data_IF_279104824568
#
_entry.id   IF_279104824568
#
_cell.length_a   1.000
_cell.length_b   1.000
_cell.length_c   1.000
_cell.angle_alpha   90.00
_cell.angle_beta   90.00
_cell.angle_gamma   90.00
#
_symmetry.space_group_name_H-M   'P 1'
#
loop_
_entity.id
_entity.type
_entity.pdbx_description
1 polymer ?
#
# COMPACT_ATOMS: atom_id res chain seq x y z
N UNK A 1 11.08 -22.24 -12.86
CA UNK A 1 11.04 -21.40 -11.80
C UNK A 1 10.48 -20.14 -11.93
N UNK A 2 10.90 -19.53 -12.96
CA UNK A 2 10.29 -17.72 -13.24
C UNK A 2 8.66 -18.07 -13.52
N UNK A 3 8.46 -19.17 -14.22
CA UNK A 3 6.93 -19.44 -14.42
C UNK A 3 6.18 -19.62 -13.47
N UNK A 4 6.58 -20.46 -12.34
CA UNK A 4 5.95 -20.84 -10.95
C UNK A 4 5.79 -19.18 -10.13
N UNK A 5 6.65 -18.20 -10.68
CA UNK A 5 6.53 -17.08 -9.85
C UNK A 5 5.86 -16.39 -10.46
N UNK A 6 5.44 -16.42 -11.46
CA UNK A 6 4.79 -15.75 -12.52
C UNK A 6 3.15 -16.34 -12.54
N UNK A 7 2.92 -17.08 -12.42
CA UNK A 7 1.49 -18.18 -11.98
C UNK A 7 0.93 -17.52 -10.73
N UNK A 8 1.86 -17.63 -9.39
CA UNK A 8 1.26 -17.64 -7.99
C UNK A 8 2.03 -16.24 -7.54
N UNK A 9 2.01 -14.98 -8.08
CA UNK A 9 2.49 -14.03 -7.72
C UNK A 9 1.11 -13.29 -6.65
N UNK A 10 -0.15 -13.58 -6.88
CA UNK A 10 -0.89 -13.19 -5.85
C UNK A 10 -0.89 -13.83 -4.16
N UNK A 11 -0.84 -14.78 -4.90
CA UNK A 11 -0.38 -15.67 -3.09
C UNK A 11 0.73 -15.07 -2.80
N UNK A 12 1.84 -14.85 -3.18
CA UNK A 12 3.11 -14.76 -2.71
C UNK A 12 2.94 -13.04 -2.31
N UNK A 13 2.10 -11.95 -3.13
CA UNK A 13 2.22 -11.02 -2.67
C UNK A 13 1.47 -10.43 -0.92
N UNK A 14 -0.02 -11.81 -1.12
CA UNK A 14 -0.52 -11.92 0.12
C UNK A 14 0.35 -12.47 1.20
N UNK A 15 0.99 -13.83 1.12
CA UNK A 15 1.72 -13.74 2.02
C UNK A 15 2.80 -12.75 2.68
N UNK A 16 3.29 -12.03 1.30
CA UNK A 16 4.23 -11.08 2.13
C UNK A 16 3.94 -10.13 3.28
N UNK A 17 2.48 -9.73 2.90
CA UNK A 17 1.62 -8.57 3.10
C UNK A 17 1.34 -9.49 4.81
N UNK A 18 1.21 -10.32 4.83
CA UNK A 18 0.45 -11.27 6.37
C UNK A 18 2.39 -11.34 7.01
N UNK A 19 3.09 -11.64 6.57
CA UNK A 19 4.70 -11.47 7.19
C UNK A 19 4.66 -10.32 7.46
N UNK A 20 4.95 -9.04 7.22
CA UNK A 20 5.06 -7.57 7.32
C UNK A 20 4.00 -7.30 8.37
N UNK A 21 2.68 -7.68 8.70
CA UNK A 21 1.64 -7.69 8.97
C UNK A 21 2.14 -8.02 10.73
N UNK A 22 2.46 -9.33 10.86
CA UNK A 22 2.68 -10.25 11.98
C UNK A 22 4.38 -9.28 12.99
N UNK A 23 4.55 -8.75 12.15
CA UNK A 23 6.21 -8.01 13.07
C UNK A 23 5.79 -6.96 13.49
N UNK A 24 4.42 -6.58 13.29
CA UNK A 24 3.90 -5.25 13.68
C UNK A 24 3.96 -4.07 13.34
N UNK A 25 4.55 -3.75 12.14
CA UNK A 25 4.67 -2.85 11.55
C UNK A 25 3.35 -1.77 11.31
N UNK A 26 3.25 -0.63 11.15
CA UNK A 26 2.01 0.30 10.96
C UNK A 26 1.02 -0.47 9.25
N UNK A 27 -0.01 -0.81 9.24
CA UNK A 27 -0.23 -1.74 8.09
C UNK A 27 -0.14 -0.74 6.86
N UNK A 28 -0.48 0.76 6.72
CA UNK A 28 -0.26 1.59 5.72
C UNK A 28 1.10 1.64 4.90
N UNK A 29 2.30 0.88 6.14
CA UNK A 29 3.73 1.19 5.50
C UNK A 29 3.78 0.10 4.88
N UNK A 30 3.32 -1.40 5.61
CA UNK A 30 3.42 -2.57 5.20
C UNK A 30 2.98 -3.10 3.01
N UNK A 31 1.70 -2.27 3.56
CA UNK A 31 0.94 -2.04 2.57
C UNK A 31 1.84 -1.47 1.00
N UNK A 32 2.06 -0.63 1.80
CA UNK A 32 3.14 0.40 0.51
C UNK A 32 4.72 -0.52 0.21
N UNK A 33 5.12 -0.72 1.22
CA UNK A 33 6.69 -1.63 1.07
C UNK A 33 6.43 -3.34 -0.14
N UNK A 34 5.47 -4.03 0.71
CA UNK A 34 4.95 -5.24 -0.33
C UNK A 34 4.70 -4.18 -1.84
N UNK A 35 3.42 -3.68 -1.69
CA UNK A 35 2.55 -2.93 -3.19
C UNK A 35 4.43 -2.75 -4.23
N UNK A 36 5.31 -1.59 -3.41
CA UNK A 36 6.67 -1.11 -4.30
C UNK A 36 7.64 -2.75 -4.30
N UNK A 37 7.64 -3.52 -4.02
CA UNK A 37 8.97 -4.47 -3.71
C UNK A 37 8.65 -5.37 -4.93
N UNK A 38 6.83 -6.15 -4.73
CA UNK A 38 6.22 -6.76 -5.92
C UNK A 38 6.29 -5.95 -7.36
N UNK A 39 6.03 -4.52 -6.87
CA UNK A 39 5.99 -3.86 -8.16
C UNK A 39 7.03 -3.80 -9.14
N UNK A 40 8.12 -3.88 -8.22
CA UNK A 40 9.32 -3.94 -8.94
C UNK A 40 9.67 -5.37 -9.30
N UNK A 41 9.48 -6.48 -8.33
CA UNK A 41 9.65 -7.65 -9.20
C UNK A 41 8.65 -7.82 -10.40
N UNK A 42 7.82 -7.51 -10.06
CA UNK A 42 6.62 -7.75 -11.25
C UNK A 42 7.31 -6.63 -13.11
N UNK A 43 7.59 -5.81 -12.43
CA UNK A 43 8.32 -4.87 -13.71
C UNK A 43 9.70 -5.57 -14.43
N UNK A 44 10.54 -6.40 -13.47
CA UNK A 44 11.81 -7.34 -14.00
C UNK A 44 11.08 -8.22 -14.62
N UNK A 45 9.94 -9.41 -14.37
CA UNK A 45 9.49 -10.43 -14.76
C UNK A 45 7.93 -9.87 -15.66
N UNK A 46 8.39 -8.94 -16.41
CA UNK A 46 7.27 -8.40 -17.48
C UNK A 46 6.17 -8.30 -17.20
N UNK A 47 5.34 -8.23 -16.15
CA UNK A 47 4.12 -8.84 -15.62
C UNK A 47 3.02 -7.58 -16.01
N UNK A 48 3.90 -5.91 -15.79
CA UNK A 48 3.58 -4.79 -15.13
C UNK A 48 4.55 -3.83 -15.93
N UNK A 49 3.88 -3.37 -17.16
CA UNK A 49 4.83 -1.83 -17.10
C UNK A 49 5.05 -1.31 -16.49
N UNK A 50 6.65 -0.48 -16.54
CA UNK A 50 6.93 0.11 -15.84
C UNK A 50 6.32 1.72 -15.72
N UNK A 51 5.75 1.78 -17.00
CA UNK A 51 5.07 3.39 -16.51
C UNK A 51 3.94 3.10 -15.45
N UNK A 52 3.10 2.04 -14.90
CA UNK A 52 2.04 2.10 -13.84
C UNK A 52 2.80 2.87 -12.37
N UNK A 53 4.20 2.57 -12.06
CA UNK A 53 5.03 3.16 -11.44
C UNK A 53 4.69 4.87 -11.40
N UNK A 54 4.91 5.38 -12.92
CA UNK A 54 4.29 6.59 -12.92
C UNK A 54 3.30 7.22 -12.49
N UNK A 55 2.00 5.96 -12.26
CA UNK A 55 0.55 6.04 -11.68
C UNK A 55 0.39 6.00 -9.79
N UNK A 56 1.35 6.16 -9.63
CA UNK A 56 1.71 5.91 -7.86
C UNK A 56 1.21 7.23 -7.60
N UNK A 57 1.91 8.60 -8.08
CA UNK A 57 1.76 9.98 -7.32
C UNK A 57 -0.09 10.33 -7.86
N UNK A 58 -0.68 10.00 -9.14
CA UNK A 58 -1.66 10.30 -9.20
C UNK A 58 -2.98 9.64 -8.33
N UNK A 59 -2.51 8.32 -8.26
CA UNK A 59 -3.84 7.47 -6.54
C UNK A 59 -3.34 7.53 -5.71
N UNK A 60 -2.03 8.64 -5.26
CA UNK A 60 -2.03 9.20 -3.68
C UNK A 60 -2.94 10.39 -3.83
N UNK A 61 -2.88 11.39 -4.92
CA UNK A 61 -3.39 12.38 -5.18
C UNK A 61 -4.97 12.44 -4.98
N UNK A 62 -5.43 11.10 -5.41
CA UNK A 62 -6.78 10.66 -5.50
C UNK A 62 -7.26 10.43 -4.29
N UNK A 63 -6.93 9.54 -3.53
CA UNK A 63 -6.85 9.33 -2.05
C UNK A 63 -7.03 11.12 -0.98
N UNK A 64 -6.09 11.23 -1.41
CA UNK A 64 -5.72 12.67 -0.43
C UNK A 64 -7.07 13.75 -0.75
N UNK A 65 -7.19 13.60 -2.13
CA UNK A 65 -8.59 14.41 -2.58
C UNK A 65 -10.18 13.73 -2.28
N UNK A 66 -10.27 12.53 -1.95
CA UNK A 66 -11.44 12.04 -1.64
C UNK A 66 -11.76 12.64 -0.62
N UNK A 67 -12.82 13.42 -0.12
CA UNK A 67 -14.06 13.85 0.53
C UNK A 67 -14.01 12.87 1.91
N UNK A 68 -14.49 11.40 1.26
CA UNK A 68 -14.50 10.56 2.39
C UNK A 68 -13.70 10.09 2.76
N UNK A 69 -12.38 9.36 2.25
CA UNK A 69 -11.11 9.16 2.74
C UNK A 69 -10.63 10.07 3.57
N UNK A 70 -10.81 11.81 3.30
CA UNK A 70 -10.05 12.96 4.12
C UNK A 70 -10.80 12.80 5.26
N UNK A 71 -11.86 12.06 5.56
CA UNK A 71 -12.77 12.87 6.76
C UNK A 71 -11.96 11.26 7.93
N UNK A 72 -11.11 10.49 7.39
CA UNK A 72 -10.49 9.50 8.52
C UNK A 72 -9.34 10.10 9.44
N UNK A 73 -8.72 10.91 8.91
CA UNK A 73 -7.36 11.59 9.84
C UNK A 73 -7.65 12.77 10.31
N UNK A 74 -9.07 13.57 9.86
CA UNK A 74 -9.38 14.61 10.64
C UNK A 74 -10.42 14.53 11.58
N UNK A 75 -10.80 12.93 11.21
CA UNK A 75 -11.74 12.57 12.53
C UNK A 75 -10.88 12.47 14.07
N UNK A 76 -9.94 11.80 13.71
CA UNK A 76 -8.78 11.37 14.28
C UNK A 76 -7.96 12.58 14.78
N UNK A 77 -7.85 13.51 13.92
CA UNK A 77 -6.80 15.05 14.69
C UNK A 77 -8.12 15.46 15.45
N UNK A 78 -9.69 15.58 14.78
CA UNK A 78 -10.60 16.60 16.23
C UNK A 78 -10.49 15.64 17.77
N UNK A 79 -10.44 14.41 17.29
CA UNK A 79 -9.96 13.35 18.52
C UNK A 79 -9.22 14.00 19.49
N UNK A 80 -8.37 13.66 19.07
CA UNK A 80 -6.83 14.19 19.61
C UNK A 80 -6.74 15.65 20.15
N UNK A 81 -7.15 16.47 19.47
CA UNK A 81 -7.87 18.00 20.11
C UNK A 81 -8.59 17.80 21.34
N UNK A 82 -9.60 17.04 20.93
CA UNK A 82 -10.92 16.95 22.26
C UNK A 82 -10.27 16.60 23.59
N UNK A 83 -9.19 15.41 23.36
CA UNK A 83 -8.41 14.88 24.83
C UNK A 83 -7.67 15.63 25.14
N UNK A 84 -7.34 16.74 24.84
CA UNK A 84 -6.08 17.57 25.34
C UNK A 84 -6.99 19.14 26.30
N UNK A 85 -8.26 18.88 25.40
CA UNK A 85 -8.98 20.73 25.58
C UNK A 85 -9.28 20.30 26.75
N UNK A 86 -9.99 19.30 27.60
CA UNK A 86 -10.23 19.09 28.98
C UNK A 86 -8.84 18.76 30.18
#
# INVERSE_FOLDING_TARGET
MIEFLTHNMAPLMFGGLVLFLIIGYPAAFSLAAVGLFFGFIGIEMGLIPPSYLGNLTFQLNSVLTNDLLLAIPLFTFMGTILERSG
#
